data_IF_364896321094
#
_entry.id   IF_364896321094
#
_cell.length_a   1.000
_cell.length_b   1.000
_cell.length_c   1.000
_cell.angle_alpha   90.00
_cell.angle_beta   90.00
_cell.angle_gamma   90.00
#
_symmetry.space_group_name_H-M   'P 1'
#
loop_
_entity.id
_entity.type
_entity.pdbx_description
1 polymer ?
#
# COMPACT_ATOMS: atom_id res chain seq x y z
N UNK A 1 3.82 -10.60 -23.31
CA UNK A 1 3.43 -11.67 -21.32
C UNK A 1 3.28 -10.16 -21.06
N UNK A 2 4.55 -9.20 -20.95
CA UNK A 2 4.12 -8.22 -19.60
C UNK A 2 3.37 -7.21 -20.22
N UNK A 3 2.89 -7.47 -21.31
CA UNK A 3 1.35 -6.00 -21.69
C UNK A 3 0.52 -6.29 -20.98
N UNK A 4 -0.28 -7.75 -21.00
CA UNK A 4 -1.14 -7.99 -19.84
C UNK A 4 -1.11 -7.53 -18.64
N UNK A 5 0.05 -7.97 -18.00
CA UNK A 5 0.74 -7.77 -16.74
C UNK A 5 0.25 -6.43 -16.24
N UNK A 6 0.96 -5.31 -17.16
CA UNK A 6 0.83 -3.76 -16.54
C UNK A 6 -0.33 -3.22 -16.87
N UNK A 7 -1.03 -3.56 -17.60
CA UNK A 7 -2.57 -3.09 -17.84
C UNK A 7 -3.32 -3.88 -16.58
N UNK A 8 -2.71 -5.16 -16.00
CA UNK A 8 -3.49 -5.72 -14.74
C UNK A 8 -3.10 -4.86 -13.71
N UNK A 9 -1.36 -4.67 -13.14
CA UNK A 9 -1.01 -3.67 -12.17
C UNK A 9 -1.85 -1.78 -12.36
N UNK A 10 -2.17 -1.39 -13.53
CA UNK A 10 -2.66 -0.21 -13.47
C UNK A 10 -4.14 -0.60 -13.02
N UNK A 11 -4.86 -1.39 -13.46
CA UNK A 11 -6.19 -1.26 -13.32
C UNK A 11 -6.18 -1.15 -11.72
N UNK A 12 -5.48 -2.34 -10.99
CA UNK A 12 -4.84 -2.16 -9.20
C UNK A 12 -5.19 -1.19 -8.84
N UNK A 13 -3.47 -0.67 -9.39
CA UNK A 13 -3.39 0.65 -8.87
C UNK A 13 -4.55 1.68 -9.31
N UNK A 14 -5.12 2.13 -9.94
CA UNK A 14 -6.50 2.44 -9.73
C UNK A 14 -7.36 2.36 -9.04
N UNK A 15 -7.63 1.43 -8.66
CA UNK A 15 -9.01 0.90 -7.74
C UNK A 15 -8.57 0.97 -6.36
N UNK A 16 -7.05 0.95 -6.23
CA UNK A 16 -6.19 1.24 -5.07
C UNK A 16 -6.78 3.01 -4.78
N UNK A 17 -5.71 3.80 -5.51
CA UNK A 17 -6.25 5.51 -5.78
C UNK A 17 -7.68 5.74 -5.17
N UNK A 18 -8.84 4.82 -6.13
CA UNK A 18 -9.96 5.44 -5.99
C UNK A 18 -10.39 5.35 -4.95
N UNK A 19 -10.02 4.48 -4.28
CA UNK A 19 -10.25 3.31 -2.49
C UNK A 19 -9.72 4.78 -1.61
N UNK A 20 -8.29 4.78 -1.80
CA UNK A 20 -7.44 5.76 -1.20
C UNK A 20 -8.37 7.27 -0.78
N UNK A 21 -8.66 7.98 -2.00
CA UNK A 21 -9.34 8.98 -1.93
C UNK A 21 -10.92 9.20 -1.30
N UNK A 22 -11.47 7.29 -1.51
CA UNK A 22 -12.71 7.81 -1.09
C UNK A 22 -12.69 7.18 0.52
N UNK A 23 -11.25 6.80 1.29
CA UNK A 23 -11.23 6.84 2.39
C UNK A 23 -10.85 7.86 3.06
N UNK A 24 -9.97 8.51 2.35
CA UNK A 24 -9.61 10.09 2.92
C UNK A 24 -10.97 10.64 3.04
N UNK A 25 -11.68 10.78 2.23
CA UNK A 25 -12.91 11.70 2.47
C UNK A 25 -13.82 11.16 3.61
N UNK A 26 -13.71 9.95 3.42
CA UNK A 26 -14.68 9.47 4.49
C UNK A 26 -14.35 9.65 6.05
N UNK A 27 -12.82 9.93 6.16
CA UNK A 27 -12.06 9.98 7.81
C UNK A 27 -12.53 11.43 7.84
N UNK A 28 -11.84 12.20 6.96
CA UNK A 28 -12.39 13.57 7.18
C UNK A 28 -13.72 14.27 7.44
N UNK A 29 -14.68 13.51 6.66
CA UNK A 29 -15.99 13.51 7.21
C UNK A 29 -16.35 13.38 8.39
N UNK A 30 -15.76 12.09 8.82
CA UNK A 30 -15.99 11.16 10.04
C UNK A 30 -15.37 12.06 11.40
N UNK A 31 -14.54 12.73 11.04
CA UNK A 31 -13.39 13.45 11.90
C UNK A 31 -14.13 14.48 12.23
N UNK A 32 -14.38 15.22 11.07
CA UNK A 32 -15.42 16.66 11.15
C UNK A 32 -16.84 16.55 11.93
N UNK A 33 -17.63 15.15 11.71
CA UNK A 33 -19.00 15.16 12.45
C UNK A 33 -18.78 15.13 13.68
N UNK A 34 -17.44 14.33 14.43
CA UNK A 34 -17.05 13.74 15.41
C UNK A 34 -16.64 15.22 16.69
N UNK A 35 -15.92 15.97 15.63
CA UNK A 35 -15.79 17.10 16.42
C UNK A 35 -17.08 18.13 16.72
N UNK A 36 -17.57 18.52 15.58
CA UNK A 36 -19.10 19.28 15.77
C UNK A 36 -19.91 18.45 16.86
N UNK A 37 -20.24 16.95 16.79
CA UNK A 37 -20.74 16.86 18.07
C UNK A 37 -19.97 16.87 19.16
N UNK A 38 -19.27 16.73 19.55
CA UNK A 38 -17.98 16.98 20.99
C UNK A 38 -18.29 18.10 21.29
N UNK A 39 -18.46 19.28 20.37
CA UNK A 39 -17.90 20.70 20.61
C UNK A 39 -19.27 21.29 20.35
N UNK A 40 -20.40 21.56 19.49
CA UNK A 40 -21.37 22.02 19.32
C UNK A 40 -22.87 21.27 20.43
N UNK A 41 -22.55 19.87 20.14
CA UNK A 41 -23.81 19.36 21.24
C UNK A 41 -23.09 18.64 22.54
N UNK A 42 -22.29 18.85 22.47
CA UNK A 42 -21.88 17.98 23.79
C UNK A 42 -21.82 16.93 24.28
N UNK A 43 -21.85 16.19 23.29
CA UNK A 43 -22.16 14.24 22.57
C UNK A 43 -21.51 13.58 21.75
N UNK A 44 -20.24 13.24 22.31
CA UNK A 44 -20.02 12.24 21.36
C UNK A 44 -19.97 10.98 20.70
N UNK A 45 -19.88 10.96 19.38
CA UNK A 45 -20.20 9.33 18.97
C UNK A 45 -19.59 8.84 18.64
N UNK A 46 -19.47 7.75 19.66
CA UNK A 46 -18.42 6.75 19.61
C UNK A 46 -17.95 6.15 18.91
N UNK A 47 -18.99 5.69 17.82
CA UNK A 47 -18.52 4.57 16.36
C UNK A 47 -18.01 5.61 15.41
N UNK A 48 -18.21 7.05 15.58
CA UNK A 48 -18.06 7.67 14.48
C UNK A 48 -16.41 7.90 14.33
N UNK A 49 -15.92 8.27 15.59
CA UNK A 49 -14.96 7.70 15.98
C UNK A 49 -13.67 6.63 15.86
N UNK A 50 -14.54 5.50 16.30
CA UNK A 50 -14.24 4.17 15.48
C UNK A 50 -13.87 3.98 14.37
N UNK A 51 -14.99 4.62 13.62
CA UNK A 51 -15.16 4.22 11.99
C UNK A 51 -14.25 5.16 11.16
N UNK A 52 -13.64 5.48 11.46
CA UNK A 52 -12.65 7.32 11.60
C UNK A 52 -11.35 6.46 11.20
N UNK A 53 -11.32 5.87 12.71
CA UNK A 53 -9.88 5.25 13.29
C UNK A 53 -9.88 3.77 11.76
N UNK A 54 -10.75 3.24 11.41
CA UNK A 54 -10.72 2.13 10.34
C UNK A 54 -10.10 2.96 8.98
N UNK A 55 -11.06 3.78 8.80
CA UNK A 55 -10.93 4.26 7.71
C UNK A 55 -9.17 4.91 7.52
N UNK A 56 -8.70 5.44 8.03
CA UNK A 56 -7.20 5.58 8.37
C UNK A 56 -6.73 4.31 8.35
N UNK A 57 -6.62 3.66 9.01
CA UNK A 57 -6.22 2.27 8.64
C UNK A 57 -5.96 1.59 7.30
N UNK A 58 -7.03 1.68 6.94
CA UNK A 58 -6.96 1.06 5.57
C UNK A 58 -6.41 2.13 4.31
N UNK A 59 -6.69 3.45 4.66
CA UNK A 59 -6.34 3.88 3.80
C UNK A 59 -4.83 4.28 3.75
N UNK A 60 -4.14 4.34 5.25
CA UNK A 60 -2.72 4.00 4.77
C UNK A 60 -1.90 2.85 4.16
N UNK A 61 -2.30 1.69 4.30
CA UNK A 61 -2.23 0.66 3.51
C UNK A 61 -2.31 0.11 2.68
N UNK A 62 -3.42 1.28 1.61
CA UNK A 62 -3.81 1.63 0.26
C UNK A 62 -2.83 2.39 -0.37
N UNK A 63 -2.54 3.10 0.69
CA UNK A 63 -1.72 4.68 0.04
C UNK A 63 -0.14 3.90 -0.23
N UNK A 64 0.07 3.45 0.94
CA UNK A 64 1.61 2.55 0.93
C UNK A 64 2.04 1.78 -0.29
N UNK A 65 0.83 0.75 -0.55
CA UNK A 65 0.76 0.22 -2.25
C UNK A 65 0.54 1.20 -3.61
N UNK A 66 -0.37 1.82 -3.46
CA UNK A 66 -0.06 3.00 -4.53
C UNK A 66 1.48 3.61 -4.68
N UNK A 67 2.04 4.23 -3.18
CA UNK A 67 3.03 4.87 -3.29
C UNK A 67 4.03 4.00 -3.77
N UNK A 68 3.94 2.41 -3.73
CA UNK A 68 5.49 2.02 -4.52
C UNK A 68 5.12 1.70 -5.86
N UNK A 69 3.43 1.57 -6.37
CA UNK A 69 3.80 1.38 -8.24
C UNK A 69 3.84 2.65 -8.45
N UNK A 70 3.59 3.51 -7.94
CA UNK A 70 4.12 5.40 -8.42
C UNK A 70 5.71 5.31 -8.55
N UNK A 71 6.14 4.61 -7.69
CA UNK A 71 7.93 4.49 -7.71
C UNK A 71 8.35 6.04 -6.75
N UNK A 72 7.24 6.39 -5.93
CA UNK A 72 7.59 7.35 -4.89
C UNK A 72 8.51 7.21 -3.52
N UNK A 73 8.36 5.85 -3.61
CA UNK A 73 9.75 5.28 -2.78
C UNK A 73 11.01 5.57 -2.78
N UNK A 74 11.80 6.60 -2.16
CA UNK A 74 12.38 7.36 -2.54
C UNK A 74 14.14 6.44 -2.97
N UNK A 75 14.02 6.60 -4.35
CA UNK A 75 14.94 6.27 -5.10
C UNK A 75 16.23 7.02 -4.73
N UNK A 76 17.30 6.43 -4.61
CA UNK A 76 18.61 6.66 -4.22
C UNK A 76 18.65 7.95 -5.65
N UNK A 77 17.94 8.62 -6.44
CA UNK A 77 18.43 8.93 -7.66
C UNK A 77 19.67 9.68 -8.13
N UNK A 78 19.75 10.28 -6.67
CA UNK A 78 21.53 10.83 -6.84
C UNK A 78 22.52 9.76 -7.37
N UNK A 79 22.47 9.17 -6.48
CA UNK A 79 23.71 7.85 -6.70
C UNK A 79 23.60 6.95 -8.17
N UNK A 80 22.28 6.69 -8.75
CA UNK A 80 22.26 6.20 -10.02
C UNK A 80 22.83 7.00 -10.77
N UNK A 81 22.58 8.08 -11.08
CA UNK A 81 23.52 8.86 -12.26
C UNK A 81 24.99 8.76 -12.78
N UNK A 82 25.53 8.45 -11.49
CA UNK A 82 27.10 8.10 -11.18
C UNK A 82 27.63 6.67 -11.70
N UNK A 83 26.43 5.57 -11.58
CA UNK A 83 26.80 4.43 -11.44
C UNK A 83 26.09 3.75 -13.22
N UNK A 84 26.75 3.03 -13.95
CA UNK A 84 27.30 2.01 -14.76
C UNK A 84 25.32 1.59 -14.52
N UNK A 85 24.75 0.94 -15.64
CA UNK A 85 23.43 0.53 -16.11
C UNK A 85 23.72 -0.49 -14.97
N UNK A 86 24.21 -1.61 -14.96
CA UNK A 86 24.53 -2.74 -14.65
C UNK A 86 24.69 -2.57 -12.75
N UNK A 87 25.42 -1.77 -12.67
CA UNK A 87 25.60 -1.63 -10.99
C UNK A 87 24.24 -0.41 -10.13
N UNK A 88 23.35 0.16 -11.55
CA UNK A 88 22.92 0.39 -10.66
C UNK A 88 21.08 -0.45 -10.75
N UNK A 89 21.65 -1.51 -11.72
CA UNK A 89 20.60 -2.22 -11.81
C UNK A 89 20.56 -3.39 -10.56
N UNK A 90 21.80 -3.86 -10.24
CA UNK A 90 22.05 -4.72 -8.92
C UNK A 90 21.59 -4.09 -7.50
N UNK A 91 21.73 -2.56 -7.67
CA UNK A 91 21.31 -1.80 -6.22
C UNK A 91 19.85 -1.90 -6.77
N UNK A 92 19.21 -1.56 -7.20
CA UNK A 92 17.76 -2.14 -7.15
C UNK A 92 17.10 -3.09 -7.17
N UNK A 93 17.51 -4.12 -7.35
CA UNK A 93 17.47 -5.56 -7.27
C UNK A 93 17.74 -6.21 -5.64
N UNK A 94 19.03 -5.70 -5.01
CA UNK A 94 19.20 -5.69 -3.77
C UNK A 94 17.90 -5.04 -3.19
N UNK A 95 17.79 -4.08 -2.87
CA UNK A 95 17.01 -3.14 -2.21
C UNK A 95 14.89 -3.86 -3.02
N UNK A 96 14.84 -4.39 -3.85
CA UNK A 96 13.38 -5.16 -4.27
C UNK A 96 13.75 -6.68 -3.92
N UNK A 97 14.55 -7.38 -3.44
CA UNK A 97 14.87 -8.43 -2.60
C UNK A 97 14.45 -7.94 -0.90
N UNK A 98 15.13 -7.14 -0.85
CA UNK A 98 15.03 -6.70 1.00
C UNK A 98 13.11 -6.22 1.15
N UNK A 99 12.60 -5.71 0.23
CA UNK A 99 11.21 -5.29 0.25
C UNK A 99 10.64 -6.71 0.21
N UNK A 100 10.84 -7.38 -0.68
CA UNK A 100 10.47 -8.92 -0.54
C UNK A 100 10.41 -9.48 0.58
N UNK A 101 11.37 -9.90 1.71
CA UNK A 101 11.72 -10.15 2.58
C UNK A 101 11.10 -9.21 3.42
N UNK A 102 11.06 -7.94 3.87
CA UNK A 102 10.56 -7.27 4.80
C UNK A 102 8.40 -7.81 4.68
N UNK A 103 8.21 -8.38 3.22
CA UNK A 103 6.72 -8.55 3.01
C UNK A 103 6.01 -9.65 3.43
N UNK A 104 7.10 -10.33 3.16
CA UNK A 104 7.02 -12.17 3.43
C UNK A 104 6.71 -12.01 4.86
N UNK A 105 7.85 -11.08 6.05
CA UNK A 105 7.59 -11.13 7.27
C UNK A 105 6.30 -10.71 7.64
N UNK A 106 6.02 -9.66 6.94
CA UNK A 106 4.77 -8.68 7.48
C UNK A 106 3.62 -9.74 6.98
N UNK A 107 3.69 -10.81 5.85
CA UNK A 107 2.89 -11.40 5.64
C UNK A 107 2.66 -12.77 6.95
N UNK A 108 3.21 -13.31 7.26
CA UNK A 108 3.78 -14.18 7.96
C UNK A 108 3.28 -13.81 9.28
N UNK A 109 3.54 -12.52 9.79
CA UNK A 109 2.82 -12.58 11.31
C UNK A 109 1.89 -11.92 11.04
N UNK A 110 1.44 -11.13 10.04
CA UNK A 110 -0.18 -10.69 9.90
C UNK A 110 -0.85 -11.70 10.11
N UNK A 111 -0.59 -12.68 9.49
CA UNK A 111 -1.81 -14.40 9.45
C UNK A 111 -1.43 -14.26 10.97
N UNK A 112 -0.64 -14.23 11.90
CA UNK A 112 -0.52 -14.70 13.39
C UNK A 112 -1.87 -13.80 14.03
N UNK A 113 -1.48 -12.35 13.52
CA UNK A 113 -2.25 -11.36 14.17
C UNK A 113 -3.77 -11.53 14.00
N UNK A 114 -3.71 -11.74 13.02
CA UNK A 114 -5.40 -12.25 12.24
C UNK A 114 -6.11 -13.14 13.49
N UNK A 115 -5.19 -14.11 13.43
CA UNK A 115 -5.75 -15.62 14.60
C UNK A 115 -6.08 -14.67 15.70
N UNK A 116 -5.74 -14.19 16.32
CA UNK A 116 -6.07 -13.04 17.73
C UNK A 116 -6.91 -12.00 17.14
N UNK A 117 -6.78 -10.87 16.52
CA UNK A 117 -7.65 -9.92 16.13
C UNK A 117 -9.11 -11.08 15.95
N UNK A 118 -9.14 -11.82 15.49
CA UNK A 118 -10.32 -12.15 14.58
C UNK A 118 -11.11 -13.32 15.64
N UNK A 119 -10.92 -12.76 17.35
CA UNK A 119 -11.33 -13.55 17.99
C UNK A 119 -12.24 -12.17 19.23
N UNK A 120 -11.44 -11.15 18.52
CA UNK A 120 -11.69 -9.96 19.37
C UNK A 120 -13.09 -9.07 18.08
N UNK A 121 -14.51 -8.45 18.83
CA UNK A 121 -15.07 -7.63 17.86
C UNK A 121 -15.02 -6.22 18.09
N UNK A 122 -15.07 -5.30 17.17
CA UNK A 122 -15.51 -3.68 17.37
C UNK A 122 -16.28 -3.28 18.65
N UNK A 123 -16.12 -2.36 19.17
CA UNK A 123 -16.29 -1.72 20.09
C UNK A 123 -17.15 -1.17 20.47
N UNK A 124 -17.39 0.08 19.52
CA UNK A 124 -18.68 1.11 19.23
C UNK A 124 -19.25 1.01 18.31
N UNK A 125 -19.34 0.85 17.60
CA UNK A 125 -19.74 0.24 15.78
C UNK A 125 -21.17 -0.63 16.64
N UNK A 126 -22.11 -0.42 15.50
CA UNK A 126 -24.00 -1.08 16.06
C UNK A 126 -23.87 -2.24 15.26
N UNK A 127 -22.68 -2.90 14.71
CA UNK A 127 -22.09 -4.07 14.39
C UNK A 127 -20.97 -4.69 14.97
N UNK A 128 -21.23 -6.09 15.57
CA UNK A 128 -19.93 -6.67 15.83
C UNK A 128 -19.47 -7.30 15.07
N UNK A 129 -18.19 -6.84 14.12
CA UNK A 129 -17.50 -7.52 13.22
C UNK A 129 -16.12 -7.49 13.89
N UNK A 130 -15.20 -8.67 13.68
CA UNK A 130 -14.39 -9.21 13.89
C UNK A 130 -12.85 -8.07 13.55
N UNK A 131 -12.34 -7.60 14.53
CA UNK A 131 -11.75 -6.51 14.50
C UNK A 131 -10.63 -6.87 13.20
N UNK A 132 -10.01 -7.75 13.07
CA UNK A 132 -9.39 -8.48 12.05
C UNK A 132 -9.41 -8.03 10.48
N UNK A 133 -10.88 -7.40 10.40
CA UNK A 133 -11.18 -6.90 8.86
C UNK A 133 -11.07 -5.72 8.90
N UNK A 134 -10.41 -5.07 9.78
CA UNK A 134 -10.02 -3.29 9.53
C UNK A 134 -8.73 -3.15 10.21
N UNK A 135 -7.76 -4.36 10.64
CA UNK A 135 -6.52 -4.39 11.35
C UNK A 135 -5.56 -5.01 10.38
N UNK A 136 -5.88 -6.33 10.34
CA UNK A 136 -5.19 -7.36 9.47
C UNK A 136 -5.13 -7.60 8.09
N UNK A 137 -6.28 -7.31 8.20
CA UNK A 137 -7.10 -7.91 6.54
C UNK A 137 -6.70 -6.54 5.51
N UNK A 138 -6.55 -5.24 5.59
CA UNK A 138 -5.83 -4.42 4.78
C UNK A 138 -4.36 -4.24 4.85
N UNK A 139 -3.75 -4.58 5.93
CA UNK A 139 -2.27 -5.11 5.68
C UNK A 139 -1.91 -6.28 4.96
N UNK A 140 -2.59 -7.51 5.23
CA UNK A 140 -2.49 -8.40 4.21
C UNK A 140 -2.69 -8.18 2.70
N UNK A 141 -4.02 -7.49 2.40
CA UNK A 141 -4.13 -7.25 1.21
C UNK A 141 -2.97 -6.04 0.42
N UNK A 142 -2.54 -4.96 1.00
CA UNK A 142 -1.59 -4.61 0.78
C UNK A 142 -0.32 -4.82 0.26
N UNK A 143 0.24 -5.76 1.56
CA UNK A 143 1.36 -6.25 1.25
C UNK A 143 1.26 -7.17 0.07
N UNK A 144 0.45 -8.15 -0.37
CA UNK A 144 0.16 -8.91 -1.08
C UNK A 144 0.49 -8.43 -2.64
N UNK A 145 -0.34 -6.90 -2.60
CA UNK A 145 -0.41 -5.99 -3.86
C UNK A 145 1.14 -5.67 -3.94
N UNK A 146 1.98 -5.24 -3.19
CA UNK A 146 3.49 -5.11 -2.32
C UNK A 146 3.96 -5.91 -3.27
N UNK A 147 3.85 -7.08 -2.90
CA UNK A 147 4.54 -8.00 -3.55
C UNK A 147 4.79 -8.75 -4.49
N UNK A 148 3.49 -8.25 -5.35
CA UNK A 148 3.48 -8.59 -6.86
C UNK A 148 3.93 -7.87 -7.35
N UNK A 149 3.96 -6.29 -7.31
CA UNK A 149 4.78 -5.05 -7.58
C UNK A 149 6.14 -4.94 -7.66
N UNK A 150 6.73 -5.63 -6.69
CA UNK A 150 7.88 -5.97 -6.19
C UNK A 150 8.31 -6.57 -6.73
N UNK A 151 8.16 -8.05 -7.13
CA UNK A 151 8.68 -9.54 -7.66
C UNK A 151 8.62 -8.43 -9.13
N UNK A 152 7.73 -7.99 -10.33
CA UNK A 152 7.83 -7.33 -11.21
C UNK A 152 9.06 -6.49 -11.55
N UNK A 153 9.32 -5.60 -10.99
CA UNK A 153 10.15 -4.70 -10.74
C UNK A 153 11.76 -5.34 -10.66
N UNK A 154 11.64 -6.45 -9.47
CA UNK A 154 12.88 -7.21 -9.20
C UNK A 154 13.11 -8.08 -10.54
N UNK A 155 12.41 -8.85 -11.42
CA UNK A 155 12.18 -9.13 -12.99
C UNK A 155 13.02 -8.60 -13.95
N UNK A 156 12.08 -7.38 -13.83
CA UNK A 156 12.31 -6.24 -14.59
C UNK A 156 14.38 -6.38 -14.71
N UNK A 157 14.70 -5.94 -13.21
CA UNK A 157 15.90 -5.55 -13.05
C UNK A 157 17.23 -6.61 -13.26
N UNK A 158 16.63 -7.96 -13.16
CA UNK A 158 17.42 -9.15 -13.22
C UNK A 158 17.89 -9.26 -14.81
N UNK A 159 16.79 -8.70 -15.33
CA UNK A 159 16.59 -8.66 -16.95
C UNK A 159 17.99 -8.00 -17.74
N UNK A 160 17.75 -6.80 -16.99
CA UNK A 160 18.64 -5.55 -17.35
C UNK A 160 20.12 -5.89 -16.81
N UNK A 161 20.61 -6.83 -15.83
CA UNK A 161 21.32 -7.43 -15.70
C UNK A 161 21.98 -8.89 -16.64
N UNK A 162 21.53 -9.20 -17.10
CA UNK A 162 21.44 -10.24 -17.74
C UNK A 162 21.83 -9.47 -19.32
N UNK A 163 20.90 -8.91 -20.14
CA UNK A 163 21.22 -8.39 -20.93
C UNK A 163 21.48 -7.14 -21.14
N UNK A 164 22.25 -6.46 -20.52
CA UNK A 164 22.81 -5.14 -20.65
C UNK A 164 21.89 -4.18 -21.26
N UNK A 165 20.66 -4.42 -21.62
CA UNK A 165 19.78 -3.63 -21.94
C UNK A 165 18.90 -2.99 -21.35
N UNK A 166 18.37 -1.26 -20.90
CA UNK A 166 17.79 -1.11 -20.41
C UNK A 166 16.36 -1.31 -21.27
N UNK A 167 15.45 -2.15 -20.26
CA UNK A 167 14.06 -2.53 -20.46
C UNK A 167 13.35 -0.91 -20.39
N UNK A 168 12.47 -0.01 -21.26
CA UNK A 168 11.79 0.53 -21.18
C UNK A 168 10.78 1.01 -19.63
N UNK A 169 11.43 1.93 -19.00
CA UNK A 169 10.54 2.34 -17.87
C UNK A 169 9.36 2.12 -17.98
N UNK A 170 8.86 0.96 -17.00
CA UNK A 170 7.63 0.43 -16.82
C UNK A 170 6.39 1.00 -16.04
N UNK A 171 6.99 2.26 -15.22
CA UNK A 171 5.79 2.59 -13.96
C UNK A 171 5.98 4.23 -14.31
N UNK A 172 6.85 4.87 -14.91
CA UNK A 172 7.41 6.32 -15.24
C UNK A 172 5.94 7.09 -16.06
N UNK A 173 5.40 6.90 -16.32
CA UNK A 173 4.29 7.20 -17.88
C UNK A 173 3.18 7.66 -17.35
N UNK A 174 3.06 7.88 -16.17
CA UNK A 174 1.37 8.21 -15.23
C UNK A 174 1.62 9.80 -14.58
N UNK A 175 3.07 10.25 -14.15
CA UNK A 175 3.01 11.32 -13.37
C UNK A 175 3.53 12.07 -14.03
N UNK A 176 2.99 13.21 -15.17
CA UNK A 176 3.45 14.35 -16.23
C UNK A 176 2.70 14.44 -16.79
N UNK A 177 0.96 14.56 -16.77
CA UNK A 177 -0.22 15.72 -17.54
C UNK A 177 -0.99 16.20 -16.20
#
# INVERSE_FOLDING_TARGET
>A
MLAGYRRLLERIGAVERGLGIALILLMVAAVTVQVFTRYALGRPIAWVEESATYAFIWMAFVGASVGLKEGRHILIATFGSRLGPRTAAAMRALAWAFVLATLVVLVVQGWKVMGVEGRSSTISLPIELPRSWFYSLPLMLSAASMAVTAICLLLEDLTVLVTGRRALPTVRAGAMS
#
